data_IF_721685460726
#
_entry.id   IF_721685460726
#
_cell.length_a   1.000
_cell.length_b   1.000
_cell.length_c   1.000
_cell.angle_alpha   90.00
_cell.angle_beta   90.00
_cell.angle_gamma   90.00
#
_symmetry.space_group_name_H-M   'P 1'
#
loop_
_entity.id
_entity.type
_entity.pdbx_description
1 polymer ?
#
# COMPACT_ATOMS: atom_id res chain seq x y z
N UNK A 1 2.76 29.81 -26.50
CA UNK A 1 3.44 28.87 -25.53
C UNK A 1 2.55 28.48 -24.64
N UNK A 2 1.65 29.26 -23.99
CA UNK A 2 0.66 28.64 -22.83
C UNK A 2 0.19 26.98 -23.56
N UNK A 3 -0.16 27.24 -24.07
CA UNK A 3 -0.48 26.10 -24.49
C UNK A 3 0.04 24.54 -24.53
N UNK A 4 1.34 25.03 -25.02
CA UNK A 4 2.35 24.02 -24.95
C UNK A 4 2.56 23.66 -23.77
N UNK A 5 3.07 24.56 -23.02
CA UNK A 5 3.46 24.28 -21.59
C UNK A 5 2.13 23.85 -20.53
N UNK A 6 1.09 24.01 -21.23
CA UNK A 6 -0.28 22.95 -20.05
C UNK A 6 -0.12 21.51 -20.90
N UNK A 7 0.42 21.09 -22.12
CA UNK A 7 0.13 19.64 -22.68
C UNK A 7 1.34 18.82 -22.51
N UNK A 8 2.67 19.51 -21.98
CA UNK A 8 3.77 19.18 -21.02
C UNK A 8 3.03 18.84 -20.11
N UNK A 9 2.28 19.43 -19.15
CA UNK A 9 2.34 19.30 -17.81
C UNK A 9 1.14 18.21 -17.80
N UNK A 10 0.36 18.31 -18.83
CA UNK A 10 -0.66 16.99 -18.77
C UNK A 10 -0.08 15.73 -19.22
N UNK A 11 0.70 15.54 -20.19
CA UNK A 11 1.73 14.04 -20.22
C UNK A 11 2.62 13.67 -18.84
N UNK A 12 2.79 14.73 -18.95
CA UNK A 12 4.04 14.41 -17.29
C UNK A 12 2.98 13.82 -16.33
N UNK A 13 1.86 14.48 -15.74
CA UNK A 13 0.46 13.88 -14.96
C UNK A 13 0.25 12.91 -15.38
N UNK A 14 -0.08 12.23 -16.42
CA UNK A 14 -0.56 11.16 -17.32
C UNK A 14 0.33 9.66 -16.92
N UNK A 15 1.45 10.76 -16.95
CA UNK A 15 2.82 9.49 -17.04
C UNK A 15 3.14 9.05 -15.34
N UNK A 16 2.95 10.15 -14.83
CA UNK A 16 3.21 9.65 -13.28
C UNK A 16 2.36 8.75 -12.66
N UNK A 17 0.88 9.06 -13.21
CA UNK A 17 0.00 8.03 -12.81
C UNK A 17 -0.40 6.58 -13.54
N UNK A 18 -0.16 6.61 -14.71
CA UNK A 18 0.77 5.19 -15.22
C UNK A 18 1.39 4.36 -14.55
N UNK A 19 2.54 5.47 -14.19
CA UNK A 19 3.84 5.06 -13.19
C UNK A 19 3.62 4.49 -11.61
N UNK A 20 2.61 5.10 -11.27
CA UNK A 20 1.57 4.85 -9.67
C UNK A 20 0.52 3.65 -10.10
N UNK A 21 0.16 3.77 -11.07
CA UNK A 21 -0.42 2.38 -10.91
C UNK A 21 0.27 0.96 -10.95
N UNK A 22 2.01 0.96 -11.76
CA UNK A 22 2.45 0.14 -11.91
C UNK A 22 2.54 -0.68 -10.47
N UNK A 23 3.18 0.29 -9.61
CA UNK A 23 3.44 -0.10 -8.35
C UNK A 23 2.13 -0.61 -7.54
N UNK A 24 1.12 -0.20 -7.59
CA UNK A 24 -0.11 -0.07 -7.11
C UNK A 24 -0.13 -1.57 -7.58
N UNK A 25 -0.53 -2.11 -8.89
CA UNK A 25 -0.57 -3.35 -9.08
C UNK A 25 1.09 -4.53 -8.69
N UNK A 26 1.82 -4.19 -8.54
CA UNK A 26 2.92 -5.21 -7.72
C UNK A 26 3.11 -4.87 -6.95
N UNK A 27 2.49 -4.39 -6.04
CA UNK A 27 1.77 -4.42 -4.20
C UNK A 27 0.77 -5.25 -4.58
N UNK A 28 -0.47 -5.37 -5.15
CA UNK A 28 -1.43 -5.86 -4.55
C UNK A 28 -0.94 -7.45 -5.03
N UNK A 29 -0.43 -7.75 -6.32
CA UNK A 29 0.20 -9.04 -6.35
C UNK A 29 1.06 -9.64 -5.49
N UNK A 30 2.43 -8.83 -4.79
CA UNK A 30 3.20 -9.37 -4.02
C UNK A 30 2.29 -9.43 -2.64
N UNK A 31 1.01 -8.72 -2.20
CA UNK A 31 0.69 -8.58 -0.65
C UNK A 31 -0.18 -10.05 -0.69
N UNK A 32 -0.69 -10.27 -1.90
CA UNK A 32 -2.02 -11.33 -1.94
C UNK A 32 -1.76 -12.74 -1.33
N UNK A 33 -1.12 -12.69 -1.12
CA UNK A 33 -0.78 -14.31 0.19
C UNK A 33 -1.22 -13.37 1.56
N UNK A 34 -0.84 -12.17 2.09
CA UNK A 34 -1.36 -11.77 3.38
C UNK A 34 -3.08 -11.19 3.10
N UNK A 35 -3.11 -10.79 2.31
CA UNK A 35 -4.50 -11.05 1.97
C UNK A 35 -5.55 -11.86 2.16
N UNK A 36 -5.46 -12.94 1.43
CA UNK A 36 -5.64 -14.56 1.79
C UNK A 36 -5.47 -15.11 2.88
N UNK A 37 -4.17 -15.06 3.70
CA UNK A 37 -4.27 -15.05 5.36
C UNK A 37 -5.12 -14.82 6.33
N UNK A 38 -5.27 -13.25 6.10
CA UNK A 38 -6.51 -12.24 6.60
C UNK A 38 -7.50 -12.90 6.31
N UNK A 39 -8.13 -13.25 5.27
CA UNK A 39 -9.54 -13.26 4.66
C UNK A 39 -9.85 -14.90 4.68
N UNK A 40 -9.16 -15.87 4.84
CA UNK A 40 -9.76 -17.05 5.03
C UNK A 40 -8.88 -18.20 6.10
N UNK A 41 -7.90 -17.54 6.61
CA UNK A 41 -7.69 -17.97 7.81
C UNK A 41 -7.73 -17.18 9.00
N UNK A 42 -7.59 -15.94 9.22
CA UNK A 42 -8.24 -15.50 10.51
C UNK A 42 -9.53 -14.96 10.47
N UNK A 43 -10.56 -14.89 9.41
CA UNK A 43 -11.43 -14.89 9.71
C UNK A 43 -12.11 -15.88 10.06
N UNK A 44 -11.96 -17.34 9.14
CA UNK A 44 -12.55 -18.60 9.63
C UNK A 44 -11.93 -18.83 11.35
N UNK A 45 -10.95 -18.77 11.56
CA UNK A 45 -10.52 -18.33 12.93
C UNK A 45 -11.67 -17.68 13.64
N UNK A 46 -11.90 -16.32 13.37
CA UNK A 46 -13.16 -15.57 14.26
C UNK A 46 -14.31 -16.19 14.31
N UNK A 47 -14.72 -16.49 12.85
CA UNK A 47 -16.06 -16.98 12.87
C UNK A 47 -16.28 -18.58 13.78
N UNK A 48 -15.34 -19.66 14.22
CA UNK A 48 -15.51 -20.33 14.47
C UNK A 48 -15.48 -20.12 15.94
N UNK A 49 -14.43 -18.74 16.85
CA UNK A 49 -14.46 -18.70 18.00
C UNK A 49 -15.51 -18.14 18.31
N UNK A 50 -16.50 -17.52 17.32
CA UNK A 50 -18.03 -16.39 18.04
C UNK A 50 -18.71 -17.25 17.85
N UNK A 51 -18.56 -18.40 16.78
CA UNK A 51 -20.00 -19.64 17.19
C UNK A 51 -19.60 -19.95 18.48
N UNK A 52 -18.51 -20.58 19.32
CA UNK A 52 -18.63 -21.07 20.38
C UNK A 52 -19.23 -19.65 21.52
N UNK A 53 -19.09 -19.16 21.40
CA UNK A 53 -19.06 -17.96 22.04
C UNK A 53 -21.13 -17.63 22.62
N UNK A 54 -21.71 -18.13 21.17
CA UNK A 54 -23.64 -18.42 21.69
C UNK A 54 -23.82 -19.52 22.29
N UNK A 55 -23.50 -19.33 24.06
CA UNK A 55 -24.20 -20.51 25.04
C UNK A 55 -25.18 -20.25 25.77
N UNK A 56 -26.28 -20.54 26.05
CA UNK A 56 -27.74 -20.13 26.61
C UNK A 56 -27.33 -19.93 28.46
N UNK A 57 -25.89 -20.70 28.88
CA UNK A 57 -25.50 -20.35 29.93
C UNK A 57 -24.79 -18.75 30.22
N UNK A 58 -24.49 -18.11 29.59
CA UNK A 58 -23.97 -16.58 28.94
C UNK A 58 -24.79 -15.93 29.21
N UNK A 59 -24.77 -14.41 30.01
CA UNK A 59 -26.04 -13.59 29.54
C UNK A 59 -25.33 -12.54 28.26
N UNK A 60 -25.93 -11.41 27.84
CA UNK A 60 -25.59 -10.82 26.65
C UNK A 60 -24.09 -10.41 26.71
N UNK A 61 -23.74 -9.95 27.87
CA UNK A 61 -22.63 -9.20 27.94
C UNK A 61 -21.86 -9.97 27.65
N UNK A 62 -21.46 -10.82 28.86
CA UNK A 62 -20.46 -12.38 28.04
C UNK A 62 -20.47 -12.76 26.67
N UNK A 63 -21.20 -13.00 26.05
CA UNK A 63 -21.61 -13.12 24.89
C UNK A 63 -20.81 -11.63 23.99
N UNK A 64 -20.98 -10.66 24.52
CA UNK A 64 -20.51 -9.74 23.36
C UNK A 64 -19.09 -9.72 23.63
N UNK A 65 -18.18 -9.57 24.68
CA UNK A 65 -17.24 -9.48 25.38
C UNK A 65 -16.40 -10.56 24.09
N UNK A 66 -17.17 -11.74 24.20
CA UNK A 66 -16.64 -13.15 23.59
C UNK A 66 -16.41 -12.83 22.03
N UNK A 67 -17.11 -12.20 21.95
CA UNK A 67 -17.13 -12.22 20.23
C UNK A 67 -16.32 -10.82 19.65
N UNK A 68 -16.43 -9.97 20.87
CA UNK A 68 -15.25 -9.17 20.59
C UNK A 68 -13.95 -9.53 20.79
N UNK A 69 -13.74 -10.25 22.02
CA UNK A 69 -11.99 -11.25 21.58
C UNK A 69 -11.55 -11.57 20.79
N UNK A 70 -13.02 -12.48 20.28
CA UNK A 70 -12.61 -13.45 19.10
C UNK A 70 -12.03 -12.42 17.17
N UNK A 71 -12.86 -11.24 17.55
CA UNK A 71 -12.25 -10.64 16.87
C UNK A 71 -11.02 -9.63 16.46
N UNK A 72 -10.41 -9.50 17.85
CA UNK A 72 -8.94 -9.18 17.98
C UNK A 72 -8.02 -9.18 17.03
N UNK A 73 -7.86 -10.41 16.60
CA UNK A 73 -6.68 -11.32 15.49
C UNK A 73 -6.99 -10.53 14.62
N UNK A 74 -8.09 -10.82 13.99
CA UNK A 74 -8.66 -10.52 12.68
C UNK A 74 -8.33 -8.47 12.21
N UNK A 75 -8.81 -7.79 12.99
CA UNK A 75 -8.80 -6.54 13.59
C UNK A 75 -7.14 -5.86 13.38
N UNK A 76 -6.66 -6.71 14.13
CA UNK A 76 -4.90 -6.23 14.64
C UNK A 76 -4.63 -6.83 13.60
N UNK A 77 -4.11 -7.73 12.48
CA UNK A 77 -3.98 -7.95 11.39
C UNK A 77 -4.47 -6.39 10.15
N UNK A 78 -5.69 -6.76 9.84
CA UNK A 78 -6.68 -5.89 8.98
C UNK A 78 -5.70 -4.17 9.73
N UNK A 79 -5.44 -3.66 10.27
CA UNK A 79 -4.65 -2.86 10.97
C UNK A 79 -3.10 -2.19 10.62
N UNK A 80 -2.54 -3.87 10.98
CA UNK A 80 -1.06 -3.59 10.61
C UNK A 80 -0.71 -3.77 9.30
N UNK A 81 -1.45 -4.27 8.24
CA UNK A 81 -1.98 -4.20 6.71
C UNK A 81 -1.96 -2.72 6.15
N UNK A 82 -3.40 -2.34 6.95
CA UNK A 82 -3.57 -1.04 6.48
C UNK A 82 -2.32 0.22 6.69
N UNK A 83 -1.59 -0.05 8.23
CA UNK A 83 -0.58 1.14 8.28
C UNK A 83 0.71 0.81 7.30
N UNK A 84 1.32 -0.40 7.11
CA UNK A 84 2.32 -0.67 6.74
C UNK A 84 2.28 -0.09 5.32
N UNK A 85 1.15 -0.32 4.63
CA UNK A 85 0.58 0.00 3.21
C UNK A 85 0.33 1.40 2.92
N UNK A 86 -0.40 2.00 3.82
CA UNK A 86 -0.35 3.69 4.35
C UNK A 86 0.98 4.34 4.33
N UNK A 87 2.05 3.98 4.95
CA UNK A 87 3.90 4.16 4.98
C UNK A 87 4.27 4.22 3.44
N UNK A 88 3.79 3.02 3.04
CA UNK A 88 4.29 2.97 1.75
C UNK A 88 4.13 3.60 0.44
N UNK A 89 2.91 3.78 0.56
CA UNK A 89 2.23 4.86 -0.24
C UNK A 89 2.53 6.17 -0.04
N UNK A 90 2.82 6.35 1.26
CA UNK A 90 3.51 8.01 1.54
C UNK A 90 5.11 8.43 1.06
N UNK A 91 5.77 7.38 1.67
CA UNK A 91 7.45 7.14 1.07
C UNK A 91 7.35 7.16 -1.07
N UNK A 92 6.36 6.41 -1.54
CA UNK A 92 6.20 6.26 -2.93
C UNK A 92 5.91 7.90 -3.36
N UNK A 93 4.34 8.57 -2.62
CA UNK A 93 4.58 9.68 -2.95
C UNK A 93 5.53 11.29 -2.88
N UNK A 94 6.40 10.58 -1.84
CA UNK A 94 7.17 11.89 -1.41
C UNK A 94 8.38 11.58 -2.96
N UNK A 95 8.48 10.37 -3.04
CA UNK A 95 9.85 9.96 -3.96
C UNK A 95 9.33 11.17 -5.11
N UNK A 96 8.56 10.77 -5.95
CA UNK A 96 7.73 11.04 -6.90
C UNK A 96 7.56 12.63 -6.89
N UNK A 97 7.05 13.12 -5.53
CA UNK A 97 7.06 14.97 -5.42
C UNK A 97 8.73 15.51 -5.66
N UNK A 98 9.97 14.39 -5.08
CA UNK A 98 10.95 15.14 -5.74
C UNK A 98 11.33 15.26 -7.05
N UNK A 99 10.39 13.87 -7.44
CA UNK A 99 11.29 14.31 -9.37
C UNK A 99 10.36 14.97 -9.78
N UNK A 100 9.50 15.56 -9.19
CA UNK A 100 8.52 16.82 -9.83
C UNK A 100 9.24 18.35 -9.55
N UNK A 101 10.14 18.43 -8.64
CA UNK A 101 10.66 19.05 -7.85
C UNK A 101 11.81 19.90 -9.09
N UNK A 102 12.64 18.11 -9.17
CA UNK A 102 13.62 18.26 -9.71
C UNK A 102 13.49 18.84 -11.44
N UNK A 103 12.35 17.95 -11.97
CA UNK A 103 11.68 19.09 -13.42
C UNK A 103 11.32 20.08 -13.39
N UNK A 104 10.81 20.68 -12.35
CA UNK A 104 10.52 22.32 -12.40
C UNK A 104 11.66 23.07 -12.28
N UNK A 105 12.65 22.74 -11.74
CA UNK A 105 14.19 23.14 -11.44
C UNK A 105 15.17 23.23 -12.88
N UNK A 106 14.54 22.05 -13.58
CA UNK A 106 15.08 21.97 -14.61
C UNK A 106 14.47 22.56 -15.63
N UNK A 107 13.53 23.07 -16.01
CA UNK A 107 12.73 23.56 -16.49
C UNK A 107 13.17 25.20 -16.06
N UNK A 108 13.42 25.79 -15.44
CA UNK A 108 13.76 27.35 -14.76
C UNK A 108 14.80 27.38 -15.62
N UNK A 109 15.96 26.19 -15.48
CA UNK A 109 17.24 26.58 -16.03
C UNK A 109 16.97 26.58 -17.49
N UNK A 110 16.06 25.89 -17.83
CA UNK A 110 15.60 26.20 -19.80
C UNK A 110 16.82 24.95 -20.04
N UNK A 111 16.45 23.75 -19.30
CA UNK A 111 17.19 22.47 -19.79
C UNK A 111 16.30 21.93 -21.07
N UNK A 112 16.98 21.24 -22.05
CA UNK A 112 16.21 20.62 -22.83
C UNK A 112 15.97 19.64 -22.57
N UNK A 113 16.46 18.96 -21.55
CA UNK A 113 16.63 17.50 -21.41
C UNK A 113 14.93 16.97 -19.91
N UNK A 114 14.65 18.34 -19.75
CA UNK A 114 14.17 18.43 -18.52
C UNK A 114 12.96 17.28 -17.88
N UNK A 115 12.24 16.81 -19.32
CA UNK A 115 11.28 16.06 -19.49
C UNK A 115 11.91 14.77 -19.55
N UNK A 116 13.08 13.94 -19.64
CA UNK A 116 13.68 13.27 -20.32
C UNK A 116 14.15 12.50 -18.61
N UNK A 117 14.51 13.42 -17.80
CA UNK A 117 15.49 13.71 -16.45
C UNK A 117 14.03 13.39 -15.72
N UNK A 118 12.83 13.51 -15.73
CA UNK A 118 11.70 13.25 -14.75
C UNK A 118 11.16 11.97 -15.32
N UNK A 119 11.15 11.72 -16.18
CA UNK A 119 10.87 10.02 -16.82
C UNK A 119 11.93 8.95 -16.06
N UNK A 120 13.12 9.61 -16.36
CA UNK A 120 14.06 8.64 -15.55
C UNK A 120 14.25 8.40 -14.07
N UNK A 121 13.67 9.95 -13.34
CA UNK A 121 13.87 10.05 -11.97
C UNK A 121 12.52 9.41 -11.84
N UNK A 122 11.03 8.69 -11.60
CA UNK A 122 9.91 8.69 -11.57
C UNK A 122 9.80 7.20 -11.97
N UNK A 123 10.94 6.45 -13.38
CA UNK A 123 11.17 5.27 -13.36
C UNK A 123 12.11 4.56 -12.32
N UNK A 124 12.97 5.11 -11.87
CA UNK A 124 13.82 4.95 -10.58
C UNK A 124 13.11 4.74 -9.62
N UNK A 125 12.33 6.33 -9.25
CA UNK A 125 11.58 5.70 -8.03
C UNK A 125 10.27 4.66 -7.90
N UNK A 126 10.09 4.16 -9.06
CA UNK A 126 9.08 2.61 -9.16
C UNK A 126 9.84 1.41 -8.96
N UNK A 127 10.87 1.64 -9.24
CA UNK A 127 11.74 0.48 -9.56
C UNK A 127 12.50 0.20 -8.06
N UNK A 128 12.76 1.69 -7.64
CA UNK A 128 12.63 1.71 -5.69
C UNK A 128 11.98 1.22 -5.29
N UNK A 129 10.66 1.11 -5.48
CA UNK A 129 9.24 1.15 -4.62
C UNK A 129 9.06 -0.44 -4.85
N UNK A 130 9.26 -0.62 -6.09
CA UNK A 130 9.06 -2.43 -6.73
C UNK A 130 9.85 -3.23 -5.48
N UNK A 131 11.39 -2.88 -5.46
CA UNK A 131 12.19 -3.64 -4.65
C UNK A 131 12.43 -3.64 -3.76
N UNK A 132 11.40 -2.46 -2.62
CA UNK A 132 10.75 -2.40 -1.43
C UNK A 132 9.72 -3.37 -0.75
N UNK A 133 9.13 -3.93 -1.91
CA UNK A 133 8.03 -4.69 -1.56
C UNK A 133 8.08 -5.77 -0.65
N UNK A 134 9.18 -6.80 -1.06
CA UNK A 134 9.40 -8.07 -0.84
C UNK A 134 9.67 -7.53 1.19
N UNK A 135 10.32 -6.78 0.99
CA UNK A 135 10.61 -6.09 2.74
C UNK A 135 9.60 -5.79 3.54
N UNK A 136 8.54 -5.37 2.51
CA UNK A 136 7.38 -4.90 2.99
C UNK A 136 6.38 -6.18 3.26
N UNK A 137 6.29 -7.36 2.68
CA UNK A 137 5.87 -8.23 2.75
C UNK A 137 6.45 -9.13 3.91
N UNK A 138 7.69 -9.49 4.06
CA UNK A 138 8.59 -10.10 5.14
C UNK A 138 8.21 -9.32 6.40
N UNK A 139 8.13 -8.06 6.73
CA UNK A 139 7.69 -7.11 7.85
C UNK A 139 6.04 -7.62 8.48
N UNK A 140 5.00 -7.47 7.48
CA UNK A 140 3.27 -7.93 7.48
C UNK A 140 3.81 -9.42 8.45
N UNK A 141 4.25 -10.08 7.38
CA UNK A 141 4.28 -11.85 7.66
C UNK A 141 4.73 -11.84 9.05
N UNK A 142 6.04 -11.64 9.58
CA UNK A 142 6.85 -11.58 10.65
C UNK A 142 5.74 -10.58 11.62
N UNK A 143 4.88 -9.85 11.26
CA UNK A 143 3.75 -9.30 12.20
C UNK A 143 2.61 -9.88 12.61
N UNK A 144 2.34 -10.23 11.65
CA UNK A 144 1.11 -11.80 11.52
C UNK A 144 1.48 -13.03 12.04
N UNK A 145 2.55 -13.13 12.03
CA UNK A 145 3.42 -14.70 12.60
C UNK A 145 2.85 -15.91 11.42
N UNK A 146 3.22 -15.50 10.15
CA UNK A 146 3.04 -16.13 8.75
C UNK A 146 4.36 -16.85 9.07
N UNK A 147 4.80 -17.96 8.88
CA UNK A 147 5.30 -18.84 8.77
C UNK A 147 5.33 -19.61 7.40
N UNK A 148 6.14 -19.77 6.96
CA UNK A 148 6.14 -20.61 5.18
C UNK A 148 7.77 -22.06 6.09
#
# INVERSE_FOLDING_TARGET
MEAIAAAEERIVSERLKQKLNEVNTAAQSQLAGIQDHVQFTLQQAYYRCAYECFDRRRNQEDIRRCVEHCSVPTHNAQNIFQNEMARFQERLNRSLMVCQDKHESARIQKNRNATMELESCVDQSVQDSINELPHLVAKIEGSLGINH
#
